data_IF_357002997410
#
_entry.id   IF_357002997410
#
_cell.length_a   1.000
_cell.length_b   1.000
_cell.length_c   1.000
_cell.angle_alpha   90.00
_cell.angle_beta   90.00
_cell.angle_gamma   90.00
#
_symmetry.space_group_name_H-M   'P 1'
#
loop_
_entity.id
_entity.type
_entity.pdbx_description
1 polymer ?
#
# COMPACT_ATOMS: atom_id res chain seq x y z
N UNK A 1 38.18 -17.17 -2.36
CA UNK A 1 37.63 -16.47 -0.96
C UNK A 1 36.31 -17.01 -0.54
N UNK A 2 35.94 -17.51 0.93
CA UNK A 2 34.73 -18.19 1.13
C UNK A 2 33.76 -17.44 1.19
N UNK A 3 32.60 -17.04 0.74
CA UNK A 3 31.55 -16.16 1.09
C UNK A 3 30.51 -16.96 2.12
N UNK A 4 30.96 -16.34 3.21
CA UNK A 4 29.27 -16.00 4.32
C UNK A 4 28.34 -15.89 3.74
N UNK A 5 27.31 -16.77 3.83
CA UNK A 5 25.40 -16.20 3.29
C UNK A 5 25.31 -15.80 4.93
N UNK A 6 24.39 -15.07 5.33
CA UNK A 6 23.25 -14.83 6.26
C UNK A 6 22.28 -15.41 6.27
N UNK A 7 22.30 -15.89 7.58
CA UNK A 7 21.13 -17.10 7.59
C UNK A 7 20.42 -15.84 8.89
N UNK A 8 19.41 -15.54 7.89
CA UNK A 8 17.83 -14.78 8.86
C UNK A 8 17.33 -16.09 9.55
N UNK A 9 17.33 -16.03 10.65
CA UNK A 9 16.65 -16.87 11.35
C UNK A 9 15.33 -16.47 11.89
N UNK A 10 14.00 -16.84 11.27
CA UNK A 10 13.23 -16.78 12.01
C UNK A 10 12.68 -17.79 13.07
N UNK A 11 12.94 -17.02 14.16
CA UNK A 11 12.74 -17.84 15.40
C UNK A 11 10.87 -18.15 15.65
N UNK A 12 10.34 -19.32 14.75
CA UNK A 12 9.06 -19.77 15.32
C UNK A 12 9.29 -20.41 16.87
N UNK A 13 8.42 -19.58 17.76
CA UNK A 13 7.83 -19.71 19.15
C UNK A 13 6.77 -21.04 18.64
N UNK A 14 7.13 -22.18 18.70
CA UNK A 14 5.94 -23.40 18.49
C UNK A 14 5.61 -23.90 19.93
N UNK A 15 4.21 -22.74 20.66
CA UNK A 15 4.10 -23.46 21.73
C UNK A 15 2.85 -24.87 21.33
N UNK A 16 3.32 -25.79 21.84
CA UNK A 16 2.66 -26.97 21.83
C UNK A 16 1.95 -26.94 23.28
N UNK A 17 0.72 -26.61 22.96
CA UNK A 17 -0.54 -26.40 23.91
C UNK A 17 -0.96 -27.95 24.18
N UNK A 18 -0.64 -28.90 25.16
CA UNK A 18 -1.32 -29.92 25.10
C UNK A 18 -2.80 -30.00 26.11
N UNK A 19 -4.01 -30.29 25.07
CA UNK A 19 -5.54 -30.13 25.53
C UNK A 19 -5.44 -31.15 26.32
N UNK A 20 -5.64 -31.80 27.71
CA UNK A 20 -5.57 -32.39 28.32
C UNK A 20 -5.85 -32.03 30.42
N UNK A 21 -7.50 -32.38 30.52
CA UNK A 21 -7.97 -32.51 31.98
C UNK A 21 -9.20 -31.31 31.92
N UNK A 22 -10.56 -32.05 32.04
CA UNK A 22 -11.32 -30.71 32.57
C UNK A 22 -10.99 -30.95 34.52
N UNK A 23 -10.16 -29.68 34.68
CA UNK A 23 -9.93 -29.73 36.01
C UNK A 23 -9.96 -28.09 36.28
N UNK A 24 -11.23 -27.76 37.64
CA UNK A 24 -11.40 -26.44 37.32
C UNK A 24 -10.30 -25.87 38.40
N UNK A 25 -9.16 -26.11 37.87
CA UNK A 25 -8.16 -25.14 38.38
C UNK A 25 -7.86 -23.86 37.59
N UNK A 26 -7.90 -22.86 38.57
CA UNK A 26 -7.70 -21.57 38.31
C UNK A 26 -6.07 -21.41 38.25
N UNK A 27 -5.95 -21.49 36.55
CA UNK A 27 -4.80 -21.55 35.66
C UNK A 27 -4.21 -20.54 35.76
N UNK A 28 -3.23 -19.79 36.40
CA UNK A 28 -2.81 -18.42 36.25
C UNK A 28 -1.59 -18.90 35.29
N UNK A 29 -2.16 -18.48 34.16
CA UNK A 29 -1.94 -18.07 33.00
C UNK A 29 -0.58 -17.07 33.05
N UNK A 30 0.74 -17.41 32.91
CA UNK A 30 1.75 -16.25 32.90
C UNK A 30 1.62 -15.13 32.41
N UNK A 31 1.40 -14.12 33.14
CA UNK A 31 1.50 -12.78 32.34
C UNK A 31 2.74 -12.73 31.74
N UNK A 32 2.66 -12.79 30.34
CA UNK A 32 4.06 -12.47 29.57
C UNK A 32 4.36 -10.93 29.72
N UNK A 33 5.33 -10.62 30.20
CA UNK A 33 5.92 -9.32 29.94
C UNK A 33 6.09 -8.57 28.79
N UNK A 34 5.64 -7.25 28.47
CA UNK A 34 5.66 -6.93 26.81
C UNK A 34 7.00 -6.75 26.82
N UNK A 35 7.15 -7.06 25.72
CA UNK A 35 8.91 -6.57 24.85
C UNK A 35 9.31 -5.19 25.17
N UNK A 36 10.06 -4.54 24.93
CA UNK A 36 10.38 -3.65 24.97
C UNK A 36 9.86 -2.40 24.16
N UNK A 37 10.46 -2.84 22.73
CA UNK A 37 9.34 -2.35 21.45
C UNK A 37 7.69 -2.10 21.77
N UNK A 38 7.02 -2.84 22.29
CA UNK A 38 5.96 -2.58 22.79
C UNK A 38 5.93 -1.54 23.91
N UNK A 39 6.42 -1.87 24.84
CA UNK A 39 6.75 -1.00 25.92
C UNK A 39 7.03 0.62 25.64
N UNK A 40 7.62 0.69 24.46
CA UNK A 40 7.93 2.04 24.30
C UNK A 40 6.92 2.93 23.08
N UNK A 41 6.05 1.75 22.16
CA UNK A 41 5.10 2.02 21.87
C UNK A 41 3.86 2.50 22.71
N UNK A 42 3.30 1.79 23.56
CA UNK A 42 2.51 2.58 24.74
C UNK A 42 3.14 3.67 25.52
N UNK A 43 3.89 3.74 25.76
CA UNK A 43 4.33 5.27 26.41
C UNK A 43 4.32 5.96 25.42
N UNK A 44 4.27 6.04 24.47
CA UNK A 44 4.79 7.04 23.24
C UNK A 44 2.84 7.59 22.69
N UNK A 45 1.93 6.16 23.09
CA UNK A 45 0.47 6.87 22.98
C UNK A 45 -0.29 7.04 23.85
N UNK A 46 0.73 7.31 25.30
CA UNK A 46 0.24 7.60 26.37
C UNK A 46 0.81 9.33 26.02
N UNK A 47 1.90 9.66 26.05
CA UNK A 47 2.53 10.87 25.88
C UNK A 47 2.10 11.63 24.90
N UNK A 48 1.88 11.05 23.93
CA UNK A 48 1.08 11.96 22.62
C UNK A 48 -0.54 12.36 23.58
N UNK A 49 -0.78 11.78 23.85
CA UNK A 49 -2.79 11.92 24.65
C UNK A 49 -2.46 12.91 25.25
N UNK A 50 -1.66 13.00 26.35
CA UNK A 50 -1.26 14.22 27.19
C UNK A 50 -1.10 15.29 26.63
N UNK A 51 -0.76 15.79 25.42
CA UNK A 51 -0.59 16.71 24.39
C UNK A 51 -1.92 17.71 24.74
N UNK A 52 -1.16 18.80 24.60
CA UNK A 52 -2.61 20.08 24.33
C UNK A 52 -2.71 19.66 22.42
N UNK A 53 -4.43 19.86 22.27
CA UNK A 53 -4.52 19.86 20.83
C UNK A 53 -4.08 21.52 20.10
N UNK A 54 -3.50 20.86 19.13
CA UNK A 54 -2.79 21.77 18.64
C UNK A 54 -4.41 23.08 17.49
N UNK A 55 -4.01 23.92 17.88
CA UNK A 55 -5.54 25.12 17.24
C UNK A 55 -5.84 25.34 15.72
N UNK A 56 -6.43 24.03 14.81
CA UNK A 56 -6.51 24.04 13.51
C UNK A 56 -7.67 23.68 13.31
N UNK A 57 -8.38 23.88 11.83
CA UNK A 57 -9.33 23.53 11.75
C UNK A 57 -9.56 22.45 10.55
N UNK A 58 -8.50 21.76 9.99
CA UNK A 58 -8.26 20.60 9.52
C UNK A 58 -6.81 19.92 9.80
N UNK A 59 -6.74 18.70 10.11
CA UNK A 59 -5.57 17.99 9.96
C UNK A 59 -5.77 16.34 8.47
N UNK A 60 -4.67 16.48 7.61
CA UNK A 60 -4.70 15.21 7.37
C UNK A 60 -3.78 14.10 8.16
N UNK A 61 -3.99 12.90 7.91
CA UNK A 61 -3.00 12.24 8.50
C UNK A 61 -3.08 11.12 7.08
N UNK A 62 -1.64 9.91 7.63
CA UNK A 62 -1.20 8.84 7.32
C UNK A 62 -1.54 8.07 8.02
N UNK A 63 -2.02 6.53 8.11
CA UNK A 63 -2.52 5.69 8.93
C UNK A 63 -1.80 4.04 8.33
N UNK A 64 -1.58 3.58 9.35
CA UNK A 64 -1.37 2.03 9.25
C UNK A 64 -2.43 1.44 10.65
N UNK A 65 -3.16 0.67 9.94
CA UNK A 65 -4.51 0.24 11.40
C UNK A 65 -3.84 -1.64 11.25
N UNK A 66 -4.11 -1.53 12.39
CA UNK A 66 -3.83 -3.44 12.91
C UNK A 66 -4.90 -3.51 13.52
N UNK A 67 -5.88 -4.22 13.24
CA UNK A 67 -7.13 -4.91 13.74
C UNK A 67 -7.05 -6.01 14.81
N UNK A 68 -7.79 -5.89 15.67
CA UNK A 68 -7.83 -7.09 16.72
C UNK A 68 -8.63 -7.61 16.54
N UNK A 69 -9.57 -7.75 16.02
CA UNK A 69 -11.27 -8.40 16.09
C UNK A 69 -11.98 -8.11 14.38
N UNK A 70 -11.61 -7.85 13.59
CA UNK A 70 -11.95 -7.47 12.38
C UNK A 70 -11.65 -8.54 11.67
N UNK A 71 -12.17 -9.60 10.76
CA UNK A 71 -12.43 -9.88 9.45
C UNK A 71 -12.33 -8.88 8.29
N UNK A 72 -10.95 -8.48 8.22
CA UNK A 72 -10.40 -6.79 7.26
C UNK A 72 -11.20 -7.43 6.18
N UNK A 73 -11.83 -6.10 5.39
CA UNK A 73 -12.20 -5.97 4.21
C UNK A 73 -10.99 -6.70 3.48
N UNK A 74 -9.62 -6.28 3.41
CA UNK A 74 -8.76 -6.73 2.78
C UNK A 74 -8.64 -8.55 2.93
N UNK A 75 -9.19 -9.10 2.08
CA UNK A 75 -9.77 -10.64 1.96
C UNK A 75 -7.95 -11.37 1.89
N UNK A 76 -6.87 -10.93 1.61
CA UNK A 76 -5.55 -11.04 1.49
C UNK A 76 -4.80 -11.29 2.73
N UNK A 77 -5.27 -10.81 3.56
CA UNK A 77 -4.16 -10.59 4.73
C UNK A 77 -4.71 -11.25 6.70
N UNK A 78 -3.80 -11.96 6.71
CA UNK A 78 -4.50 -13.11 7.79
C UNK A 78 -4.89 -12.28 9.04
N UNK A 79 -5.80 -12.91 9.82
CA UNK A 79 -6.28 -12.18 10.96
C UNK A 79 -5.18 -12.28 12.10
N UNK A 80 -5.15 -11.35 12.64
CA UNK A 80 -4.05 -11.20 14.16
C UNK A 80 -4.84 -11.07 14.92
N UNK A 81 -4.10 -11.93 16.58
CA UNK A 81 -4.89 -11.92 17.52
C UNK A 81 -4.41 -10.34 18.37
N UNK A 82 -4.77 -10.06 19.37
CA UNK A 82 -4.76 -8.53 19.94
C UNK A 82 -3.14 -8.76 20.10
N UNK A 83 -2.62 -9.42 20.35
CA UNK A 83 -1.17 -9.62 21.44
C UNK A 83 0.48 -9.16 19.72
N UNK A 84 -0.69 -9.93 19.03
CA UNK A 84 0.34 -9.84 17.41
C UNK A 84 -0.03 -8.23 16.66
N UNK A 85 -1.17 -7.92 16.64
CA UNK A 85 -1.96 -6.53 16.50
C UNK A 85 -0.20 -5.68 17.11
N UNK A 86 -0.39 -5.92 18.09
CA UNK A 86 0.29 -4.49 19.41
C UNK A 86 1.75 -4.96 19.47
N UNK A 87 2.28 -6.13 18.82
CA UNK A 87 3.87 -6.12 18.62
C UNK A 87 4.30 -5.98 17.48
N UNK A 88 3.58 -6.19 16.22
CA UNK A 88 3.60 -5.33 14.90
C UNK A 88 3.12 -4.00 15.03
N UNK A 89 2.40 -3.44 15.33
CA UNK A 89 2.53 -1.80 15.92
C UNK A 89 3.96 -1.38 16.39
N UNK A 90 3.88 -1.93 17.14
CA UNK A 90 5.35 -1.46 17.91
C UNK A 90 6.29 -1.32 16.76
N UNK A 91 6.76 -2.43 16.18
CA UNK A 91 7.95 -2.71 15.15
C UNK A 91 7.67 -2.07 14.11
N UNK A 92 6.36 -1.04 13.72
CA UNK A 92 6.08 -0.58 12.55
C UNK A 92 6.00 0.98 12.57
N UNK A 93 5.63 1.22 14.44
CA UNK A 93 6.25 2.33 14.58
C UNK A 93 7.82 3.02 14.91
N UNK A 94 8.52 2.00 15.38
CA UNK A 94 10.06 1.98 15.43
C UNK A 94 10.57 2.26 14.02
N UNK A 95 10.24 1.30 13.15
CA UNK A 95 10.66 1.48 11.82
C UNK A 95 10.16 3.30 11.07
N UNK A 96 8.89 3.47 11.66
CA UNK A 96 8.54 4.71 11.15
C UNK A 96 9.57 5.66 11.82
N UNK A 97 9.80 5.89 12.99
CA UNK A 97 10.42 6.82 13.20
C UNK A 97 11.87 6.59 13.14
N UNK A 98 12.42 5.53 12.84
CA UNK A 98 13.65 5.32 12.10
C UNK A 98 13.62 5.90 10.87
N UNK A 99 12.58 6.33 9.88
CA UNK A 99 12.73 7.28 8.95
C UNK A 99 12.58 6.23 7.39
N UNK A 100 11.58 4.90 8.53
CA UNK A 100 11.31 4.32 7.03
C UNK A 100 10.00 5.01 5.93
N UNK A 101 10.09 4.53 5.15
CA UNK A 101 8.84 5.19 3.92
C UNK A 101 7.43 4.50 4.03
N UNK A 102 6.64 5.61 4.66
CA UNK A 102 5.40 5.23 5.74
C UNK A 102 4.34 5.22 4.75
N UNK A 103 4.74 5.65 3.16
CA UNK A 103 3.58 5.12 2.47
C UNK A 103 3.23 3.34 2.06
N UNK A 104 5.01 3.21 1.96
CA UNK A 104 5.21 1.43 2.08
C UNK A 104 4.68 0.94 3.15
N UNK A 105 4.73 1.28 4.56
CA UNK A 105 4.40 0.57 5.60
C UNK A 105 2.88 0.26 5.09
N UNK A 106 2.32 1.29 5.43
CA UNK A 106 0.64 1.60 5.22
C UNK A 106 0.28 0.63 4.05
N UNK A 107 0.97 0.58 2.85
CA UNK A 107 0.35 -0.09 1.86
C UNK A 107 0.14 -1.77 2.04
N UNK A 108 1.64 -2.04 2.90
CA UNK A 108 2.36 -3.42 3.01
C UNK A 108 1.62 -4.14 4.26
N UNK A 109 0.83 -3.11 5.14
CA UNK A 109 0.91 -3.67 6.88
C UNK A 109 -0.70 -3.24 6.79
N UNK A 110 -1.30 -2.09 6.72
CA UNK A 110 -2.37 -1.64 6.95
C UNK A 110 -3.71 -2.65 6.76
N UNK A 111 -4.52 -2.47 7.40
CA UNK A 111 -5.84 -3.84 6.98
C UNK A 111 -7.21 -2.23 7.33
N UNK A 112 -6.76 -1.29 7.18
CA UNK A 112 -7.66 -0.08 6.96
C UNK A 112 -8.21 -0.17 5.97
N UNK A 113 -9.17 0.57 5.28
CA UNK A 113 -9.84 1.26 3.70
C UNK A 113 -9.17 1.79 3.03
N UNK A 114 -7.76 1.36 2.34
CA UNK A 114 -7.29 2.34 1.65
C UNK A 114 -8.00 3.01 0.84
N UNK A 115 -8.28 4.07 0.58
CA UNK A 115 -9.28 4.65 -0.37
C UNK A 115 -8.65 4.92 -1.74
N UNK A 116 -8.92 4.93 -2.82
CA UNK A 116 -7.76 4.74 -4.05
C UNK A 116 -7.38 5.98 -4.57
N UNK A 117 -8.47 7.06 -4.31
CA UNK A 117 -7.91 7.92 -5.31
C UNK A 117 -6.80 8.90 -4.59
N UNK A 118 -6.35 8.26 -3.39
CA UNK A 118 -5.16 9.52 -2.52
C UNK A 118 -4.51 8.37 -2.30
N UNK A 119 -3.07 8.91 -1.71
CA UNK A 119 -1.81 8.55 -0.95
C UNK A 119 -2.85 7.33 0.03
N UNK A 120 -2.00 6.41 0.16
CA UNK A 120 -2.48 4.79 0.66
C UNK A 120 -2.26 5.57 2.33
N UNK A 121 -3.87 5.22 2.98
CA UNK A 121 -4.37 4.97 3.94
C UNK A 121 -4.06 6.72 4.45
N UNK A 122 -3.89 7.70 3.85
CA UNK A 122 -4.03 9.26 3.55
C UNK A 122 -5.73 9.50 3.54
N UNK A 123 -6.07 10.19 5.03
CA UNK A 123 -7.54 10.87 5.16
C UNK A 123 -7.58 12.39 6.18
N UNK A 124 -8.15 13.06 5.80
CA UNK A 124 -7.92 14.67 6.17
C UNK A 124 -9.24 14.65 7.04
N UNK A 125 -9.13 15.46 8.12
CA UNK A 125 -10.29 15.28 9.53
C UNK A 125 -10.28 16.98 9.20
N UNK A 126 -11.82 17.43 9.63
CA UNK A 126 -11.92 18.79 9.52
C UNK A 126 -12.73 18.92 10.94
N UNK A 127 -12.26 19.77 11.73
CA UNK A 127 -13.18 20.52 12.65
C UNK A 127 -14.72 21.18 12.73
N UNK A 128 -15.68 21.13 12.38
CA UNK A 128 -16.86 21.20 12.60
C UNK A 128 -17.71 21.17 11.25
N UNK A 129 -18.81 21.52 10.82
CA UNK A 129 -19.42 20.99 9.79
C UNK A 129 -18.86 20.48 8.49
N UNK A 130 -19.16 19.60 7.51
CA UNK A 130 -18.24 19.42 6.21
C UNK A 130 -18.69 20.31 5.38
N UNK A 131 -17.99 21.23 4.82
CA UNK A 131 -18.49 21.99 3.67
C UNK A 131 -19.45 21.14 2.65
N UNK A 132 -20.21 21.61 1.83
CA UNK A 132 -20.93 20.74 0.81
C UNK A 132 -19.38 20.09 -0.38
N UNK A 133 -19.35 19.13 -0.75
CA UNK A 133 -18.67 18.69 -2.21
C UNK A 133 -17.12 18.55 -1.71
N UNK A 134 -16.64 18.09 -0.49
CA UNK A 134 -15.88 17.05 -0.30
C UNK A 134 -15.09 16.53 -0.92
N UNK A 135 -13.94 16.26 -0.94
CA UNK A 135 -13.15 15.83 -1.87
C UNK A 135 -13.33 14.26 -1.32
N UNK A 136 -12.74 13.49 -1.50
CA UNK A 136 -12.98 12.09 -1.00
C UNK A 136 -12.15 12.09 -0.07
N UNK A 137 -12.08 10.84 1.04
CA UNK A 137 -11.67 10.73 2.21
C UNK A 137 -11.30 11.95 3.24
N UNK A 138 -12.59 12.65 3.34
CA UNK A 138 -12.23 14.27 3.97
C UNK A 138 -13.71 13.43 5.25
N UNK A 139 -14.01 14.06 6.28
CA UNK A 139 -14.24 13.17 7.64
C UNK A 139 -14.29 14.40 8.51
N UNK A 140 -15.65 14.25 9.15
CA UNK A 140 -15.24 15.01 10.38
C UNK A 140 -14.44 14.62 11.52
N UNK A 141 -13.86 14.94 12.29
CA UNK A 141 -12.84 14.21 13.59
C UNK A 141 -13.65 13.15 14.04
N UNK A 142 -14.98 14.00 14.79
CA UNK A 142 -15.84 13.00 15.60
C UNK A 142 -16.56 11.68 14.47
N UNK A 143 -16.34 11.81 13.41
CA UNK A 143 -16.57 10.50 12.90
C UNK A 143 -15.40 9.51 12.76
N UNK A 144 -14.77 9.65 13.48
CA UNK A 144 -13.41 8.94 13.57
C UNK A 144 -13.23 7.96 14.82
N UNK A 145 -12.49 7.21 14.73
CA UNK A 145 -12.07 6.69 16.38
C UNK A 145 -11.52 7.89 17.09
N UNK A 146 -11.99 8.11 18.51
CA UNK A 146 -11.21 9.13 19.03
C UNK A 146 -9.90 9.47 19.51
N UNK A 147 -9.36 7.75 20.07
CA UNK A 147 -8.19 8.00 19.98
C UNK A 147 -7.60 8.30 18.85
N UNK A 148 -7.82 8.43 17.69
CA UNK A 148 -6.67 8.88 16.20
C UNK A 148 -7.44 9.64 16.05
N UNK A 149 -8.44 10.42 16.14
CA UNK A 149 -8.35 12.22 15.76
C UNK A 149 -7.96 12.75 16.74
N UNK A 150 -7.83 12.83 17.89
CA UNK A 150 -7.75 13.47 19.10
C UNK A 150 -5.69 13.19 19.08
N UNK A 151 -5.12 12.39 18.30
CA UNK A 151 -3.51 11.87 18.37
C UNK A 151 -3.30 13.25 17.11
N UNK A 152 -4.14 12.66 16.03
CA UNK A 152 -4.08 13.82 14.98
C UNK A 152 -4.00 15.28 15.30
N UNK A 153 -4.25 15.73 15.98
CA UNK A 153 -4.54 17.57 16.53
C UNK A 153 -3.39 17.43 17.32
N UNK A 154 -2.84 15.94 17.92
CA UNK A 154 -1.60 16.68 18.59
C UNK A 154 -0.28 16.16 17.90
N UNK A 155 -0.12 16.30 16.34
CA UNK A 155 1.22 15.92 15.78
C UNK A 155 1.32 16.63 15.60
N UNK A 156 2.58 16.79 15.06
CA UNK A 156 3.68 17.97 14.27
C UNK A 156 3.70 17.69 12.87
N UNK A 157 3.74 18.33 11.95
CA UNK A 157 3.78 17.97 10.07
C UNK A 157 5.17 17.13 10.40
N UNK A 158 4.71 15.67 9.79
CA UNK A 158 5.54 15.06 9.45
C UNK A 158 5.89 14.34 10.71
N UNK A 159 5.47 14.22 11.81
CA UNK A 159 5.52 13.53 13.25
C UNK A 159 4.79 11.89 13.35
N UNK A 160 6.01 11.15 13.62
CA UNK A 160 4.48 9.76 14.17
C UNK A 160 4.18 9.54 14.99
N UNK A 161 3.09 9.37 15.40
CA UNK A 161 1.98 9.26 16.45
C UNK A 161 1.78 7.89 16.59
N UNK A 162 1.55 7.11 18.12
CA UNK A 162 0.98 5.81 18.52
C UNK A 162 -0.23 6.24 19.14
N UNK A 163 -1.27 5.29 18.43
CA UNK A 163 -2.61 4.82 19.07
C UNK A 163 -2.54 3.75 19.43
N UNK A 164 -2.82 3.24 20.84
CA UNK A 164 -3.49 2.18 21.28
C UNK A 164 -4.59 1.68 21.34
N UNK A 165 -4.94 0.61 20.78
CA UNK A 165 -6.23 -0.19 21.31
C UNK A 165 -7.14 0.31 22.51
N UNK A 166 -8.15 0.93 22.47
CA UNK A 166 -9.23 1.23 23.42
C UNK A 166 -10.70 0.86 23.17
N UNK A 167 -11.53 0.05 24.11
CA UNK A 167 -12.54 -0.76 23.59
C UNK A 167 -13.75 0.66 23.17
N UNK A 168 -13.40 1.56 23.96
CA UNK A 168 -14.53 2.40 23.42
C UNK A 168 -13.80 4.02 22.59
N UNK A 169 -12.58 3.87 22.54
CA UNK A 169 -11.88 5.17 21.67
C UNK A 169 -11.21 4.74 20.43
N UNK A 170 -10.42 3.67 20.11
CA UNK A 170 -10.41 2.88 19.16
C UNK A 170 -10.59 1.54 19.07
N UNK A 171 -11.73 1.22 19.09
CA UNK A 171 -12.10 -0.05 19.14
C UNK A 171 -11.57 -1.28 17.86
N UNK A 172 -11.37 -0.36 16.49
CA UNK A 172 -11.02 -0.68 15.67
C UNK A 172 -9.19 -1.32 15.42
N UNK A 173 -8.15 -1.38 16.58
CA UNK A 173 -7.22 -1.74 16.90
C UNK A 173 -5.90 -0.39 16.98
N UNK A 174 -5.12 -1.35 16.77
CA UNK A 174 -3.92 -0.70 16.94
C UNK A 174 -3.91 0.79 15.34
N UNK A 175 -2.96 1.89 15.70
CA UNK A 175 -2.75 2.79 14.72
C UNK A 175 -1.28 2.71 15.17
N UNK A 176 -0.66 3.46 13.66
CA UNK A 176 0.71 4.11 13.93
C UNK A 176 0.30 5.19 12.76
N UNK A 177 0.25 6.62 12.84
CA UNK A 177 -0.14 7.56 12.43
C UNK A 177 0.97 8.38 11.88
N UNK A 178 0.87 9.54 10.87
CA UNK A 178 1.79 10.39 10.39
C UNK A 178 0.98 11.18 10.17
N UNK A 179 1.37 12.40 10.94
CA UNK A 179 0.57 13.72 10.23
C UNK A 179 1.38 14.51 8.84
N UNK A 180 0.44 14.43 7.99
CA UNK A 180 1.35 15.24 6.43
C UNK A 180 1.34 16.28 6.66
N UNK A 181 2.44 17.28 5.77
CA UNK A 181 2.56 18.89 6.25
C UNK A 181 1.43 18.77 4.73
N UNK A 182 1.18 20.63 4.93
CA UNK A 182 0.28 21.05 3.67
C UNK A 182 0.72 20.85 2.47
N UNK A 183 2.34 21.07 2.10
CA UNK A 183 2.83 20.76 0.83
C UNK A 183 2.80 19.53 0.60
N UNK A 184 3.00 18.01 1.68
CA UNK A 184 2.49 16.86 1.06
C UNK A 184 1.23 16.59 0.79
N UNK A 185 -0.04 17.28 1.32
CA UNK A 185 -1.26 17.16 1.14
C UNK A 185 -1.56 17.51 -0.17
N UNK A 186 -0.85 19.12 -0.29
CA UNK A 186 -1.17 19.68 -2.03
C UNK A 186 -0.84 18.72 -3.07
N UNK A 187 0.65 18.70 -2.95
CA UNK A 187 1.14 17.43 -3.96
C UNK A 187 0.25 16.26 -4.22
N UNK A 188 -0.49 16.03 -3.19
CA UNK A 188 -1.00 14.26 -3.54
C UNK A 188 -2.60 14.80 -4.33
N UNK A 189 -3.16 16.02 -4.56
CA UNK A 189 -4.45 16.29 -4.89
C UNK A 189 -4.63 16.67 -6.67
N UNK A 190 -5.14 15.68 -7.58
CA UNK A 190 -5.15 15.77 -9.01
C UNK A 190 -5.29 17.06 -9.42
N UNK A 191 -6.11 17.96 -8.49
CA UNK A 191 -6.73 19.33 -9.25
C UNK A 191 -5.60 20.29 -9.08
N UNK A 192 -4.14 19.65 -8.38
CA UNK A 192 -3.12 20.95 -8.52
C UNK A 192 -2.07 20.18 -9.34
N UNK A 193 -2.32 19.24 -10.25
CA UNK A 193 -1.31 18.70 -11.36
C UNK A 193 -1.68 19.49 -12.73
N UNK A 194 -0.30 19.94 -12.99
CA UNK A 194 -0.53 20.59 -14.07
C UNK A 194 -1.08 19.92 -15.32
N UNK A 195 -1.76 20.55 -16.19
CA UNK A 195 -2.66 20.19 -17.40
C UNK A 195 -1.58 18.86 -18.04
N UNK A 196 -2.24 18.19 -18.16
CA UNK A 196 -1.51 17.13 -18.63
C UNK A 196 -0.65 17.27 -20.19
N UNK A 197 0.38 17.05 -19.79
CA UNK A 197 1.26 17.27 -21.53
C UNK A 197 0.43 16.04 -21.90
N UNK A 198 1.11 16.45 -23.72
CA UNK A 198 0.83 15.63 -24.42
C UNK A 198 1.38 14.26 -24.80
N UNK A 199 1.83 13.64 -24.13
CA UNK A 199 2.36 12.31 -23.76
C UNK A 199 1.35 11.72 -22.64
N UNK A 200 1.07 12.45 -21.46
CA UNK A 200 0.09 12.18 -20.38
C UNK A 200 -1.55 12.12 -21.11
N UNK A 201 -1.60 12.68 -22.31
CA UNK A 201 -2.93 13.07 -22.70
C UNK A 201 -2.96 11.47 -23.70
N UNK A 202 -2.29 11.35 -24.49
CA UNK A 202 -2.05 9.87 -25.26
C UNK A 202 -2.19 8.51 -24.65
N UNK A 203 -1.29 8.82 -23.25
CA UNK A 203 -1.07 7.78 -22.28
C UNK A 203 -2.53 7.11 -22.08
N UNK A 204 -3.14 8.24 -21.55
CA UNK A 204 -4.90 8.23 -21.13
C UNK A 204 -5.48 7.43 -21.98
N UNK A 205 -5.69 8.34 -22.94
CA UNK A 205 -6.61 7.83 -24.25
C UNK A 205 -5.83 6.68 -24.57
N UNK A 206 -5.27 6.01 -24.90
CA UNK A 206 -4.94 4.53 -25.24
C UNK A 206 -5.15 3.76 -24.18
N UNK A 207 -4.45 4.24 -22.96
CA UNK A 207 -5.23 2.70 -21.95
C UNK A 207 -6.60 3.37 -21.72
N UNK A 208 -7.74 3.80 -22.19
CA UNK A 208 -9.09 3.83 -22.09
C UNK A 208 -9.48 3.40 -23.31
N UNK A 209 -8.60 3.18 -24.53
CA UNK A 209 -9.10 2.35 -25.94
C UNK A 209 -8.89 1.33 -25.81
N UNK A 210 -7.67 0.56 -25.01
CA UNK A 210 -7.62 -0.83 -24.62
C UNK A 210 -8.85 -1.46 -23.56
N UNK A 211 -8.98 -0.65 -22.97
CA UNK A 211 -9.97 -1.10 -21.64
C UNK A 211 -11.20 -1.15 -22.32
N UNK A 212 -11.56 -0.25 -23.31
CA UNK A 212 -12.68 -1.09 -24.65
C UNK A 212 -13.13 -2.07 -25.09
N UNK A 213 -11.98 -2.84 -26.00
CA UNK A 213 -11.37 -3.72 -26.32
C UNK A 213 -12.41 -4.70 -26.21
N UNK A 214 -12.46 -5.78 -26.97
CA UNK A 214 -13.34 -7.19 -26.51
C UNK A 214 -11.97 -7.73 -26.17
N UNK A 215 -11.96 -8.88 -25.25
CA UNK A 215 -11.16 -9.52 -25.10
C UNK A 215 -10.54 -10.85 -26.03
N UNK A 216 -9.66 -11.32 -26.83
CA UNK A 216 -9.20 -12.67 -26.98
C UNK A 216 -9.61 -13.58 -26.84
N UNK A 217 -9.45 -14.46 -27.15
CA UNK A 217 -9.86 -16.11 -26.32
C UNK A 217 -8.48 -17.01 -26.09
N UNK A 218 -7.95 -16.72 -26.12
CA UNK A 218 -6.47 -17.27 -25.82
C UNK A 218 -6.50 -17.67 -24.22
N UNK A 219 -6.54 -19.19 -24.54
CA UNK A 219 -6.04 -20.03 -22.95
C UNK A 219 -5.04 -19.55 -21.99
N UNK A 220 -3.95 -19.01 -22.44
CA UNK A 220 -2.74 -18.54 -22.24
C UNK A 220 -2.28 -17.00 -23.18
N UNK A 221 -1.55 -16.11 -22.32
CA UNK A 221 -1.01 -15.08 -22.85
C UNK A 221 0.77 -14.83 -21.84
N UNK A 222 1.88 -14.57 -22.35
CA UNK A 222 2.97 -14.05 -22.23
C UNK A 222 3.19 -12.66 -22.68
N UNK A 223 3.51 -11.94 -21.20
CA UNK A 223 3.80 -10.74 -21.63
C UNK A 223 4.85 -10.08 -20.83
N UNK A 224 5.29 -9.02 -21.11
CA UNK A 224 6.19 -8.09 -20.47
C UNK A 224 5.77 -7.01 -20.08
N UNK A 225 5.83 -6.64 -18.58
CA UNK A 225 5.89 -4.71 -18.05
C UNK A 225 6.68 -4.32 -17.69
N UNK A 226 6.65 -3.16 -17.78
CA UNK A 226 7.29 -2.25 -16.56
C UNK A 226 6.33 -1.34 -15.45
N UNK A 227 6.78 -1.03 -14.26
CA UNK A 227 5.57 -0.20 -13.82
C UNK A 227 6.47 0.91 -13.12
N UNK A 228 5.81 2.07 -13.47
CA UNK A 228 6.68 2.64 -12.52
C UNK A 228 5.27 2.94 -11.28
N UNK A 229 6.38 2.68 -10.03
CA UNK A 229 5.33 2.58 -9.10
C UNK A 229 5.08 4.42 -8.39
N UNK A 230 3.99 4.64 -8.08
CA UNK A 230 3.90 5.76 -7.24
C UNK A 230 4.17 5.89 -5.71
N UNK A 231 4.92 6.24 -4.97
CA UNK A 231 4.74 6.17 -3.50
C UNK A 231 5.94 4.96 -2.67
N UNK A 232 6.69 4.54 -3.99
CA UNK A 232 7.04 3.37 -3.36
C UNK A 232 8.52 2.78 -4.06
N UNK A 233 9.82 2.71 -3.29
CA UNK A 233 11.07 2.54 -4.29
C UNK A 233 10.88 1.96 -4.30
N UNK A 234 12.23 0.90 -5.06
CA UNK A 234 11.85 -0.16 -5.87
C UNK A 234 12.45 -1.02 -4.30
N UNK A 235 11.74 -2.59 -5.21
CA UNK A 235 12.48 -3.67 -4.35
C UNK A 235 14.42 -3.41 -3.83
N UNK A 236 14.53 -2.98 -2.64
CA UNK A 236 16.08 -2.79 -2.86
C UNK A 236 16.59 -1.41 -2.47
N UNK A 237 15.59 -0.45 -2.42
CA UNK A 237 16.00 0.90 -2.49
C UNK A 237 16.42 1.58 -3.88
N UNK A 238 15.93 1.06 -5.17
CA UNK A 238 16.77 1.40 -6.17
C UNK A 238 15.29 2.37 -7.09
N UNK A 239 16.16 3.54 -7.31
CA UNK A 239 14.84 4.54 -8.42
C UNK A 239 14.51 5.38 -7.27
N UNK A 240 13.62 6.44 -7.71
CA UNK A 240 13.63 7.55 -7.04
C UNK A 240 11.97 7.69 -6.91
N UNK A 241 10.94 8.33 -5.87
CA UNK A 241 10.13 7.96 -5.03
C UNK A 241 9.47 8.96 -5.41
N UNK A 242 8.42 8.65 -6.98
CA UNK A 242 8.16 9.51 -7.75
C UNK A 242 6.46 9.77 -7.06
N UNK A 243 6.24 10.95 -7.25
CA UNK A 243 4.53 11.32 -6.56
C UNK A 243 3.92 11.10 -7.53
N UNK A 244 2.38 10.51 -7.97
CA UNK A 244 1.45 10.26 -8.59
C UNK A 244 1.84 11.21 -9.75
N UNK A 245 1.60 12.13 -9.73
CA UNK A 245 1.89 13.32 -11.27
C UNK A 245 2.93 12.82 -11.72
N UNK A 246 4.64 12.93 -11.32
CA UNK A 246 5.52 12.60 -11.83
C UNK A 246 5.66 11.03 -12.31
N UNK A 247 4.72 10.50 -11.38
CA UNK A 247 5.16 9.10 -12.02
C UNK A 247 4.48 8.61 -13.01
N UNK A 248 3.01 9.02 -13.43
CA UNK A 248 1.76 9.23 -14.48
C UNK A 248 3.06 10.11 -16.01
N UNK A 249 3.21 10.96 -15.46
CA UNK A 249 4.69 11.65 -16.55
C UNK A 249 5.58 11.20 -16.96
N UNK A 250 6.39 10.13 -16.10
CA UNK A 250 7.64 9.24 -16.22
C UNK A 250 6.90 8.15 -17.53
N UNK A 251 5.36 7.29 -17.08
CA UNK A 251 5.27 6.24 -17.37
C UNK A 251 4.48 6.48 -19.24
N UNK A 252 4.01 7.97 -19.52
CA UNK A 252 3.64 8.51 -20.30
C UNK A 252 4.87 9.20 -21.04
N UNK A 253 6.06 9.73 -20.44
CA UNK A 253 6.77 9.32 -21.49
C UNK A 253 8.37 8.42 -22.21
N UNK A 254 8.21 7.49 -21.07
CA UNK A 254 8.65 6.05 -21.97
C UNK A 254 7.79 5.39 -22.51
N UNK A 255 6.44 5.49 -22.52
CA UNK A 255 5.41 4.79 -23.47
C UNK A 255 5.60 5.62 -25.28
N UNK A 256 5.86 7.10 -24.89
CA UNK A 256 6.06 7.67 -26.25
C UNK A 256 7.39 7.58 -26.75
N UNK A 257 8.21 6.94 -25.95
CA UNK A 257 9.74 6.29 -26.47
C UNK A 257 9.82 4.99 -26.97
N UNK A 258 8.48 4.57 -26.54
CA UNK A 258 8.27 2.83 -27.48
C UNK A 258 7.48 3.08 -28.43
N UNK A 259 6.78 4.56 -28.78
CA UNK A 259 5.75 4.37 -29.85
C UNK A 259 6.89 4.97 -30.96
N UNK A 260 8.21 5.59 -30.44
CA UNK A 260 8.89 6.03 -31.15
C UNK A 260 10.20 4.47 -31.35
N UNK A 261 9.95 3.50 -31.16
CA UNK A 261 11.02 2.54 -31.24
C UNK A 261 11.73 2.27 -30.34
N UNK A 262 12.06 2.76 -29.42
CA UNK A 262 12.57 2.73 -27.93
C UNK A 262 12.87 1.15 -27.76
N UNK A 263 13.71 0.21 -26.95
CA UNK A 263 14.15 -1.08 -26.80
C UNK A 263 13.06 -1.63 -25.22
N UNK A 264 11.99 -1.76 -25.56
CA UNK A 264 11.26 -2.19 -24.41
C UNK A 264 12.22 -3.01 -23.46
N UNK A 265 13.13 -3.85 -23.96
CA UNK A 265 13.89 -4.77 -22.54
C UNK A 265 14.68 -3.26 -22.25
N UNK A 266 15.40 -2.87 -22.26
CA UNK A 266 16.11 -1.68 -22.00
C UNK A 266 15.54 -1.01 -20.87
N UNK A 267 14.52 -0.16 -21.06
CA UNK A 267 13.17 0.24 -20.60
C UNK A 267 12.74 -0.41 -19.07
N UNK A 268 12.57 -1.53 -19.12
CA UNK A 268 12.15 -2.87 -18.47
C UNK A 268 13.36 -2.93 -17.48
N UNK A 269 14.45 -3.21 -17.89
CA UNK A 269 15.71 -3.61 -17.08
C UNK A 269 15.78 -1.94 -16.24
N UNK A 270 16.21 -0.64 -16.84
CA UNK A 270 16.08 0.42 -16.17
C UNK A 270 15.15 1.00 -14.88
N UNK A 271 13.92 0.86 -15.76
CA UNK A 271 12.55 2.05 -14.93
C UNK A 271 11.81 0.63 -14.09
N UNK A 272 11.72 -0.36 -14.31
CA UNK A 272 10.49 -1.06 -13.36
C UNK A 272 10.37 -1.45 -12.02
N UNK A 273 9.87 -1.61 -11.16
CA UNK A 273 10.09 -1.79 -9.60
C UNK A 273 9.46 -3.04 -9.25
N UNK A 274 9.51 -3.58 -10.79
CA UNK A 274 8.72 -4.96 -10.65
C UNK A 274 10.38 -5.98 -10.83
N UNK A 275 10.75 -6.22 -10.28
CA UNK A 275 12.28 -6.94 -9.50
C UNK A 275 11.60 -8.22 -8.68
N UNK A 276 11.71 -9.15 -9.67
CA UNK A 276 12.06 -10.79 -8.79
C UNK A 276 13.71 -11.05 -8.92
N UNK A 277 14.18 -11.49 -7.94
CA UNK A 277 15.66 -12.49 -7.99
C UNK A 277 15.22 -13.34 -8.98
N UNK A 278 16.22 -12.84 -9.81
CA UNK A 278 16.75 -14.69 -10.99
C UNK A 278 15.66 -14.66 -11.58
N UNK A 279 14.72 -13.29 -12.02
CA UNK A 279 14.11 -13.84 -13.25
C UNK A 279 14.11 -12.57 -14.63
N UNK A 280 13.32 -12.76 -15.35
CA UNK A 280 14.00 -11.54 -16.46
C UNK A 280 12.71 -10.21 -15.95
N UNK A 281 12.98 -9.00 -14.97
CA UNK A 281 12.04 -8.65 -14.82
C UNK A 281 10.61 -8.39 -15.47
N UNK A 282 9.48 -8.39 -14.75
CA UNK A 282 8.19 -7.79 -15.62
C UNK A 282 7.79 -9.15 -16.34
N UNK A 283 8.08 -10.25 -16.66
CA UNK A 283 7.57 -11.27 -17.75
C UNK A 283 6.67 -12.06 -16.76
N UNK A 284 5.96 -12.37 -17.29
CA UNK A 284 4.66 -12.88 -17.00
C UNK A 284 3.54 -13.80 -17.74
N UNK A 285 3.80 -15.40 -17.26
CA UNK A 285 3.12 -16.13 -18.16
C UNK A 285 1.48 -16.70 -17.33
N UNK A 286 0.65 -16.12 -18.01
CA UNK A 286 -1.03 -16.20 -17.77
C UNK A 286 -1.66 -16.89 -18.43
N UNK A 287 -2.56 -17.65 -17.19
CA UNK A 287 -3.52 -18.68 -17.93
C UNK A 287 -4.80 -18.13 -17.37
N UNK A 288 -6.51 -18.96 -18.53
CA UNK A 288 -7.13 -18.32 -18.40
C UNK A 288 -7.56 -18.72 -16.62
N UNK A 289 -8.67 -18.03 -15.74
CA UNK A 289 -8.85 -19.11 -14.35
C UNK A 289 -9.63 -20.88 -14.20
N UNK A 290 -9.94 -20.66 -15.70
CA UNK A 290 -10.57 -22.83 -15.80
C UNK A 290 -9.56 -23.12 -16.22
N UNK A 291 -8.15 -22.87 -17.13
CA UNK A 291 -7.91 -23.56 -17.41
C UNK A 291 -6.52 -24.48 -16.64
N UNK A 292 -5.94 -25.44 -17.42
CA UNK A 292 -5.84 -26.54 -17.04
C UNK A 292 -3.69 -26.48 -17.38
N UNK A 293 -3.42 -25.35 -17.55
CA UNK A 293 -1.81 -25.07 -18.53
C UNK A 293 -1.46 -24.52 -17.37
N UNK A 294 0.15 -24.56 -17.48
CA UNK A 294 0.83 -23.82 -16.83
C UNK A 294 1.30 -22.55 -16.18
N UNK A 295 0.66 -21.80 -15.62
CA UNK A 295 1.39 -20.50 -15.50
C UNK A 295 0.19 -19.90 -13.86
N UNK A 296 0.63 -18.67 -14.01
CA UNK A 296 -0.58 -17.55 -13.16
C UNK A 296 -1.97 -17.53 -13.41
N UNK A 297 -2.62 -17.76 -12.41
CA UNK A 297 -4.10 -17.57 -12.98
C UNK A 297 -4.25 -15.95 -13.15
N UNK A 298 -5.19 -15.43 -14.10
CA UNK A 298 -5.79 -14.24 -14.08
C UNK A 298 -6.16 -13.71 -12.81
N UNK A 299 -6.79 -14.32 -12.27
CA UNK A 299 -7.39 -13.78 -10.62
C UNK A 299 -6.53 -13.86 -9.79
N UNK A 300 -5.16 -14.11 -10.00
CA UNK A 300 -3.67 -14.20 -9.38
C UNK A 300 -3.09 -12.97 -9.84
N UNK A 301 -3.25 -11.69 -10.78
CA UNK A 301 -3.21 -10.65 -11.23
C UNK A 301 -3.74 -9.78 -10.92
N UNK A 302 -3.68 -8.24 -10.80
CA UNK A 302 -4.09 -7.26 -10.57
C UNK A 302 -5.22 -6.95 -11.88
N UNK A 303 -6.58 -6.89 -11.52
CA UNK A 303 -7.64 -7.21 -12.37
C UNK A 303 -7.43 -5.91 -13.55
N UNK A 304 -7.02 -5.23 -14.09
CA UNK A 304 -6.83 -3.88 -14.73
C UNK A 304 -5.38 -4.70 -15.59
N UNK A 305 -4.26 -5.43 -15.28
CA UNK A 305 -3.02 -5.77 -15.76
C UNK A 305 -3.76 -7.41 -16.66
N UNK A 306 -4.55 -8.10 -16.09
CA UNK A 306 -5.14 -9.43 -16.24
C UNK A 306 -5.89 -8.55 -18.13
N UNK A 307 -6.89 -7.86 -17.40
CA UNK A 307 -7.16 -7.37 -18.39
C UNK A 307 -6.92 -6.77 -19.40
N UNK A 308 -5.93 -5.86 -19.39
CA UNK A 308 -5.16 -5.59 -20.37
C UNK A 308 -4.35 -6.26 -21.81
N UNK A 309 -3.86 -7.36 -20.70
CA UNK A 309 -3.26 -8.67 -21.19
C UNK A 309 -3.90 -9.37 -22.39
N UNK A 310 -5.03 -9.83 -22.04
CA UNK A 310 -6.37 -10.32 -22.73
C UNK A 310 -6.51 -9.30 -23.87
N UNK A 311 -6.26 -8.44 -24.18
CA UNK A 311 -7.18 -7.51 -24.96
C UNK A 311 -5.71 -6.54 -26.63
N UNK A 312 -4.77 -7.05 -26.01
CA UNK A 312 -3.38 -6.68 -26.41
C UNK A 312 -3.53 -7.62 -27.73
N UNK A 313 -3.08 -7.52 -29.00
CA UNK A 313 -2.21 -8.34 -29.87
C UNK A 313 -0.76 -8.37 -29.73
N UNK A 314 -0.36 -9.77 -30.37
CA UNK A 314 1.24 -10.19 -30.06
C UNK A 314 1.93 -9.06 -30.72
N UNK A 315 3.13 -8.52 -29.81
CA UNK A 315 4.15 -7.49 -30.23
C UNK A 315 3.42 -6.34 -30.04
N UNK A 316 2.02 -5.63 -29.31
CA UNK A 316 1.77 -4.49 -29.21
C UNK A 316 1.39 -4.24 -27.81
N UNK A 317 2.06 -2.83 -27.23
CA UNK A 317 2.09 -2.13 -25.99
C UNK A 317 0.86 -1.32 -25.71
N UNK A 318 0.46 -1.93 -24.37
CA UNK A 318 -1.25 -1.49 -23.91
C UNK A 318 -0.59 -0.31 -22.49
N UNK A 319 -1.04 0.60 -22.46
CA UNK A 319 -0.44 1.33 -20.89
C UNK A 319 -1.74 0.97 -20.38
N UNK A 320 -1.95 1.17 -18.89
CA UNK A 320 -2.48 0.35 -17.97
C UNK A 320 -2.08 1.83 -17.22
N UNK A 321 -3.41 2.64 -16.90
CA UNK A 321 -3.47 3.68 -15.65
C UNK A 321 -3.44 3.31 -14.58
N UNK A 322 -3.02 4.01 -13.27
CA UNK A 322 -2.87 3.68 -11.90
C UNK A 322 -4.58 3.66 -11.85
N UNK A 323 -5.09 2.11 -10.87
CA UNK A 323 -6.35 2.21 -10.71
C UNK A 323 -5.74 1.57 -9.15
N UNK A 324 -6.00 2.25 -8.23
CA UNK A 324 -5.84 1.94 -6.96
C UNK A 324 -7.31 0.26 -6.51
N UNK A 325 -8.14 0.12 -7.13
CA UNK A 325 -8.67 -0.61 -6.71
C UNK A 325 -8.17 -2.01 -7.95
N UNK A 326 -7.74 -1.90 -9.36
CA UNK A 326 -7.73 -2.97 -10.19
C UNK A 326 -6.00 -2.87 -10.66
N UNK A 327 -5.06 -1.89 -10.73
CA UNK A 327 -3.77 -1.44 -10.73
C UNK A 327 -3.24 -0.80 -9.34
N UNK A 328 -2.94 -1.34 -8.28
CA UNK A 328 -2.34 -0.57 -6.94
C UNK A 328 -0.89 -0.42 -7.45
N UNK A 329 -0.61 -0.87 -8.03
CA UNK A 329 0.98 -0.91 -7.80
C UNK A 329 1.91 0.61 -8.94
N UNK A 330 0.77 1.00 -9.59
CA UNK A 330 1.45 2.10 -10.40
C UNK A 330 0.83 2.25 -11.64
N UNK A 331 1.43 2.81 -12.62
CA UNK A 331 1.44 3.13 -13.76
C UNK A 331 2.38 1.86 -14.56
N UNK A 332 1.62 1.27 -15.32
CA UNK A 332 2.36 0.19 -16.01
C UNK A 332 1.96 0.64 -18.18
N UNK A 333 2.92 -0.32 -18.61
CA UNK A 333 2.86 -0.64 -19.83
C UNK A 333 3.28 -1.95 -19.87
N UNK A 334 2.65 -3.10 -20.92
CA UNK A 334 2.49 -3.72 -20.94
C UNK A 334 2.82 -4.42 -22.28
N UNK A 335 4.06 -5.43 -22.82
CA UNK A 335 3.67 -5.77 -24.17
C UNK A 335 3.51 -7.58 -24.43
N UNK A 336 2.15 -7.69 -24.91
CA UNK A 336 1.98 -9.15 -25.41
C UNK A 336 3.28 -9.57 -25.86
N UNK A 337 3.80 -10.54 -25.62
CA UNK A 337 4.74 -11.51 -26.10
C UNK A 337 3.93 -12.67 -26.81
N UNK A 338 3.11 -13.31 -26.24
CA UNK A 338 2.51 -14.27 -26.80
C UNK A 338 1.32 -14.76 -26.91
#
# INVERSE_FOLDING_TARGET
MKQLAPVFALMLIALAVSMSGCGNGNTDVPIIEPGPDVKAFREAAVELQKRDELDLDQVTIQYVQLPTMIEGNAESKPRLLAEEAEAKAAELFKQAKAGADFDRLVYMHSYGNLTPAQRPGAFTLLKGELPPNLGPATFQREQQDTSVWKAAWRLRPGEIGAVEKHHQDSPGGYYVIRRLSEEERLKDNPANFDPPNAHVAKYREDAQALSSRPEHNAERVKVQHFVIARYMSAPGGRGEILQPAEAEIKAAELYAQLLDGADFSAIVREYTYDHLDGAPPGVYVMVADDSELEGTKRSGMTRAFGDAAWRLEVGEFGPVLYDPARSFYGYHVIKRLE
#
